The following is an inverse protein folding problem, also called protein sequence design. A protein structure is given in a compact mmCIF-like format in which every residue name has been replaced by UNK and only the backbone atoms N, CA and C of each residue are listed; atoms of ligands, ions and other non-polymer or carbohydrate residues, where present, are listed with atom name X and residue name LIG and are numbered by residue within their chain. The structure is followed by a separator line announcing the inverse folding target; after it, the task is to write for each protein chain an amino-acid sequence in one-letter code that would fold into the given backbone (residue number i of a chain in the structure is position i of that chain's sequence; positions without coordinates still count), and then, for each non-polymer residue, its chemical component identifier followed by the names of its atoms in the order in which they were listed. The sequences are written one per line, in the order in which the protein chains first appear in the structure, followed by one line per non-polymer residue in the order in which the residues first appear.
data_IF_731115258650
#
_entry.id   IF_731115258650
#
_cell.length_a   1.000
_cell.length_b   1.000
_cell.length_c   1.000
_cell.angle_alpha   90.00
_cell.angle_beta   90.00
_cell.angle_gamma   90.00
#
_symmetry.space_group_name_H-M   'P 1'
#
loop_
_entity.id
_entity.type
_entity.pdbx_description
1 polymer ?
#
# COMPACT_ATOMS: atom_id res chain seq x y z
N UNK A 1 9.26 -19.94 -26.11
CA UNK A 1 9.80 -19.77 -27.30
C UNK A 1 10.75 -20.11 -27.99
N UNK A 2 11.26 -21.21 -28.32
CA UNK A 2 11.81 -21.75 -29.13
C UNK A 2 11.73 -21.05 -30.64
N UNK A 3 13.21 -20.01 -30.82
CA UNK A 3 13.70 -19.79 -32.28
C UNK A 3 13.53 -17.94 -32.64
N UNK A 4 12.81 -17.53 -31.13
CA UNK A 4 12.69 -16.20 -31.86
C UNK A 4 13.98 -15.40 -30.98
N UNK A 5 14.35 -14.64 -31.75
CA UNK A 5 15.57 -13.59 -31.37
C UNK A 5 15.23 -12.49 -30.05
N UNK A 6 15.56 -12.79 -28.97
CA UNK A 6 15.24 -11.93 -27.41
C UNK A 6 16.86 -11.90 -26.54
N UNK A 7 16.68 -10.69 -26.60
CA UNK A 7 17.81 -10.60 -25.30
C UNK A 7 17.38 -10.99 -24.13
N UNK A 8 18.46 -11.14 -23.47
CA UNK A 8 18.33 -11.97 -22.15
C UNK A 8 18.99 -11.15 -21.18
N UNK A 9 17.90 -10.50 -20.18
CA UNK A 9 18.73 -9.63 -19.13
C UNK A 9 18.53 -10.29 -18.08
N UNK A 10 19.60 -10.88 -17.16
CA UNK A 10 19.74 -11.38 -16.14
C UNK A 10 19.34 -10.64 -14.69
N UNK A 11 18.52 -11.67 -14.07
CA UNK A 11 18.11 -10.84 -12.79
C UNK A 11 18.72 -11.52 -11.32
N UNK A 12 19.05 -10.86 -10.29
CA UNK A 12 18.71 -9.64 -10.10
C UNK A 12 19.67 -8.45 -10.39
N UNK A 13 19.26 -7.60 -10.84
CA UNK A 13 20.07 -6.14 -11.33
C UNK A 13 19.83 -5.32 -10.02
N UNK A 14 18.56 -5.36 -9.31
CA UNK A 14 18.82 -4.33 -8.26
C UNK A 14 19.82 -4.24 -7.03
N UNK A 15 20.81 -5.22 -7.14
CA UNK A 15 21.54 -6.07 -6.11
C UNK A 15 23.18 -5.52 -6.55
N UNK A 16 23.22 -5.04 -8.19
CA UNK A 16 24.36 -4.46 -8.85
C UNK A 16 24.59 -3.35 -7.89
N UNK A 17 26.42 -3.06 -7.70
CA UNK A 17 26.69 -1.83 -8.06
C UNK A 17 26.76 -1.30 -9.74
N UNK A 18 26.64 0.14 -9.38
CA UNK A 18 27.10 0.89 -11.31
C UNK A 18 27.73 0.13 -12.51
N UNK A 19 28.81 -0.51 -12.03
CA UNK A 19 29.46 -1.15 -13.06
C UNK A 19 29.05 -2.60 -13.20
N UNK A 20 28.62 -3.56 -12.79
CA UNK A 20 27.69 -4.36 -12.88
C UNK A 20 26.77 -4.32 -13.43
N UNK A 21 25.67 -3.29 -12.99
CA UNK A 21 24.32 -2.72 -13.94
C UNK A 21 25.06 -2.52 -15.60
N UNK A 22 25.86 -1.53 -15.76
CA UNK A 22 26.43 -1.48 -16.91
C UNK A 22 27.32 -2.32 -17.97
N UNK A 23 27.83 -3.28 -17.06
CA UNK A 23 28.37 -5.17 -17.71
C UNK A 23 27.00 -5.50 -18.83
N UNK A 24 25.86 -5.58 -18.01
CA UNK A 24 24.70 -6.18 -18.00
C UNK A 24 23.98 -5.15 -19.29
N UNK A 25 24.13 -4.15 -19.23
CA UNK A 25 23.46 -3.27 -20.05
C UNK A 25 24.33 -3.62 -21.20
N UNK A 26 25.65 -3.68 -21.22
CA UNK A 26 26.45 -3.68 -22.89
C UNK A 26 25.82 -4.61 -23.27
N UNK A 27 26.05 -6.20 -22.37
CA UNK A 27 25.88 -7.20 -23.28
C UNK A 27 23.96 -7.55 -23.47
N UNK A 28 23.21 -6.89 -22.90
CA UNK A 28 21.94 -7.19 -23.42
C UNK A 28 22.16 -5.82 -24.74
N UNK A 29 22.33 -4.81 -25.40
CA UNK A 29 22.99 -4.01 -26.11
C UNK A 29 23.54 -4.85 -27.15
N UNK A 30 24.56 -5.26 -27.07
CA UNK A 30 25.60 -6.41 -28.23
C UNK A 30 24.32 -7.26 -28.49
N UNK A 31 23.90 -7.78 -27.40
CA UNK A 31 22.90 -8.93 -28.20
C UNK A 31 21.60 -8.20 -29.02
N UNK A 32 21.09 -7.09 -28.43
CA UNK A 32 20.03 -6.71 -29.49
C UNK A 32 20.61 -5.82 -30.59
N UNK A 33 21.76 -5.39 -30.78
CA UNK A 33 22.96 -5.45 -31.87
C UNK A 33 23.11 -5.91 -33.25
N UNK A 34 23.50 -7.64 -32.39
CA UNK A 34 23.88 -8.75 -33.02
C UNK A 34 22.14 -9.11 -33.98
N UNK A 35 21.04 -9.61 -33.37
CA UNK A 35 20.14 -9.47 -33.50
C UNK A 35 19.25 -8.01 -35.09
N UNK A 36 19.85 -7.14 -34.78
CA UNK A 36 19.35 -5.97 -36.01
C UNK A 36 20.30 -6.58 -36.93
N UNK A 37 21.44 -6.96 -37.22
CA UNK A 37 22.52 -7.05 -38.26
C UNK A 37 22.32 -8.19 -38.76
N UNK A 38 22.27 -9.50 -37.86
CA UNK A 38 22.20 -11.00 -38.39
C UNK A 38 21.21 -11.21 -39.35
N UNK A 39 21.92 -12.45 -40.59
CA UNK A 39 20.46 -12.45 -41.77
C UNK A 39 19.35 -13.60 -40.90
N UNK A 40 18.07 -13.22 -41.49
CA UNK A 40 17.16 -13.90 -40.71
C UNK A 40 17.10 -15.50 -40.22
N UNK A 41 17.91 -16.56 -41.44
CA UNK A 41 17.97 -17.31 -41.50
C UNK A 41 18.92 -18.20 -40.69
N UNK A 42 19.99 -17.73 -40.91
CA UNK A 42 20.98 -17.75 -39.43
C UNK A 42 20.53 -17.76 -38.27
N UNK A 43 20.19 -16.52 -38.18
CA UNK A 43 19.61 -15.56 -36.47
C UNK A 43 18.30 -17.08 -35.92
N UNK A 44 17.47 -17.29 -36.78
CA UNK A 44 16.45 -18.17 -36.96
C UNK A 44 17.33 -19.59 -36.37
N UNK A 45 18.26 -20.31 -37.24
CA UNK A 45 19.35 -21.18 -36.68
C UNK A 45 19.71 -21.21 -35.37
N UNK A 46 20.20 -19.76 -35.30
CA UNK A 46 21.17 -19.87 -34.23
C UNK A 46 20.21 -19.71 -32.95
N UNK A 47 18.79 -19.11 -32.65
CA UNK A 47 17.80 -18.72 -31.65
C UNK A 47 17.09 -20.27 -31.69
N UNK A 48 17.16 -21.26 -32.22
CA UNK A 48 16.58 -22.30 -31.99
C UNK A 48 17.30 -23.24 -31.38
N UNK A 49 18.88 -23.10 -31.49
CA UNK A 49 19.83 -24.13 -30.79
C UNK A 49 20.70 -23.04 -29.39
N UNK A 50 20.20 -21.79 -29.57
CA UNK A 50 20.52 -22.27 -28.42
C UNK A 50 19.86 -22.45 -27.25
N UNK A 51 20.79 -22.66 -25.69
CA UNK A 51 20.15 -22.74 -25.13
C UNK A 51 19.87 -21.82 -24.11
N UNK A 52 18.32 -21.91 -24.25
CA UNK A 52 17.63 -20.65 -23.11
C UNK A 52 17.84 -20.57 -21.87
N UNK A 53 18.63 -19.87 -21.00
CA UNK A 53 18.36 -20.18 -19.36
C UNK A 53 16.68 -20.48 -19.46
N UNK A 54 16.82 -22.04 -18.45
CA UNK A 54 15.38 -22.85 -18.11
C UNK A 54 15.14 -21.73 -17.16
N UNK A 55 14.34 -20.63 -17.55
CA UNK A 55 13.31 -19.98 -16.45
C UNK A 55 13.46 -20.48 -15.07
N UNK A 56 14.14 -20.45 -14.31
CA UNK A 56 14.38 -20.36 -12.72
C UNK A 56 12.71 -20.15 -12.36
N UNK A 57 12.09 -21.17 -12.42
CA UNK A 57 10.68 -20.61 -11.23
C UNK A 57 10.83 -20.28 -10.62
N UNK A 58 10.55 -18.99 -10.36
CA UNK A 58 10.86 -18.34 -9.13
C UNK A 58 10.04 -18.94 -8.30
N UNK A 59 10.71 -20.01 -7.46
CA UNK A 59 10.07 -21.11 -6.89
C UNK A 59 8.91 -20.49 -5.86
N UNK A 60 8.77 -19.27 -5.32
CA UNK A 60 7.71 -18.46 -4.91
C UNK A 60 7.08 -18.16 -6.43
N UNK A 61 5.84 -18.98 -6.75
CA UNK A 61 4.53 -17.65 -6.50
C UNK A 61 4.40 -17.56 -5.09
N UNK A 62 4.58 -16.02 -4.89
CA UNK A 62 4.18 -15.75 -3.85
C UNK A 62 2.90 -16.54 -3.35
N UNK A 63 2.62 -17.00 -1.99
CA UNK A 63 1.16 -17.55 -1.66
C UNK A 63 0.36 -16.70 -1.89
N UNK A 64 1.15 -15.16 -1.85
CA UNK A 64 0.32 -13.67 -2.10
C UNK A 64 0.12 -12.99 -3.11
N UNK A 65 0.12 -13.37 -4.22
CA UNK A 65 0.20 -12.66 -5.57
C UNK A 65 -1.23 -12.96 -6.08
N UNK A 66 -1.83 -11.94 -5.35
CA UNK A 66 -3.09 -11.48 -5.87
C UNK A 66 -3.35 -10.05 -6.74
N UNK A 67 -3.67 -9.61 -8.03
CA UNK A 67 -3.71 -8.35 -8.18
C UNK A 67 -5.33 -7.97 -8.50
N UNK A 68 -5.80 -7.73 -7.57
CA UNK A 68 -7.34 -7.36 -7.32
C UNK A 68 -7.46 -5.58 -7.85
N UNK A 69 -6.40 -4.97 -8.26
CA UNK A 69 -6.31 -3.89 -9.58
C UNK A 69 -5.75 -3.87 -10.19
N UNK A 70 -5.97 -5.12 -11.40
CA UNK A 70 -5.43 -5.09 -12.91
C UNK A 70 -6.46 -4.22 -13.52
N UNK A 71 -6.19 -3.97 -14.48
CA UNK A 71 -7.38 -3.83 -15.50
C UNK A 71 -8.12 -5.37 -16.17
N UNK A 72 -9.33 -5.47 -15.49
CA UNK A 72 -10.14 -5.82 -16.17
C UNK A 72 -10.29 -7.14 -14.99
N UNK A 73 -9.70 -7.13 -13.46
CA UNK A 73 -9.78 -7.71 -12.43
C UNK A 73 -11.61 -7.53 -12.13
N UNK A 74 -12.18 -8.50 -11.89
CA UNK A 74 -13.67 -8.70 -11.71
C UNK A 74 -13.83 -7.63 -10.37
N UNK A 75 -15.25 -7.28 -11.09
CA UNK A 75 -15.51 -6.54 -9.78
C UNK A 75 -15.92 -7.53 -8.38
N UNK A 76 -16.42 -8.35 -8.56
CA UNK A 76 -17.35 -9.16 -7.33
C UNK A 76 -16.46 -10.73 -7.29
N UNK A 77 -15.88 -11.46 -6.54
CA UNK A 77 -15.49 -12.72 -6.43
C UNK A 77 -16.60 -13.63 -5.54
N UNK A 78 -16.88 -14.64 -5.80
CA UNK A 78 -17.66 -15.65 -5.35
C UNK A 78 -16.53 -16.23 -4.11
N UNK A 79 -16.72 -16.78 -3.27
CA UNK A 79 -15.68 -17.23 -2.04
C UNK A 79 -16.40 -19.08 -1.70
N UNK A 80 -15.73 -19.41 -0.74
CA UNK A 80 -16.48 -20.00 -0.11
C UNK A 80 -17.52 -19.72 0.75
N UNK A 81 -18.67 -20.34 1.04
CA UNK A 81 -19.91 -19.80 2.60
C UNK A 81 -19.21 -19.53 3.79
N UNK A 82 -18.07 -20.73 4.12
CA UNK A 82 -17.61 -20.65 6.07
C UNK A 82 -16.52 -19.41 5.48
N UNK A 83 -17.03 -18.70 6.77
CA UNK A 83 -15.73 -17.52 7.30
C UNK A 83 -14.57 -18.03 7.42
N UNK A 84 -14.49 -19.38 7.91
CA UNK A 84 -12.97 -19.97 7.96
C UNK A 84 -12.41 -20.47 6.37
N UNK A 85 -12.97 -21.16 5.93
CA UNK A 85 -12.29 -21.52 4.38
C UNK A 85 -12.66 -20.36 3.59
N UNK A 86 -13.11 -18.73 4.22
CA UNK A 86 -12.87 -17.83 2.89
C UNK A 86 -11.74 -16.79 3.64
N UNK A 87 -11.97 -17.00 4.97
CA UNK A 87 -10.48 -16.79 5.51
C UNK A 87 -8.82 -17.23 5.33
N UNK A 88 -9.41 -18.45 4.96
CA UNK A 88 -7.97 -19.17 4.41
C UNK A 88 -7.90 -19.01 2.96
N UNK A 89 -8.35 -18.59 2.15
CA UNK A 89 -8.50 -18.37 0.67
C UNK A 89 -8.17 -17.20 0.99
N UNK A 90 -8.58 -16.24 1.21
CA UNK A 90 -8.26 -14.99 0.81
C UNK A 90 -6.78 -14.49 1.75
N UNK A 91 -5.90 -15.70 2.78
CA UNK A 91 -5.09 -15.65 3.24
C UNK A 91 -3.87 -16.03 2.25
N UNK A 92 -4.15 -17.24 1.45
CA UNK A 92 -3.58 -17.76 0.35
C UNK A 92 -3.12 -17.63 -1.09
N UNK A 93 -3.78 -15.95 -0.49
CA UNK A 93 -4.09 -15.27 -2.51
C UNK A 93 -3.06 -13.51 -1.82
N UNK A 94 -3.13 -13.62 -0.49
CA UNK A 94 -2.32 -12.54 0.31
C UNK A 94 -3.09 -11.03 -0.03
N UNK A 95 -4.29 -11.11 0.37
CA UNK A 95 -5.58 -10.23 0.66
C UNK A 95 -5.49 -9.96 1.71
N UNK A 96 -5.35 -10.03 2.92
CA UNK A 96 -5.47 -10.14 3.92
C UNK A 96 -3.55 -9.78 5.00
N UNK A 97 -3.74 -9.35 6.03
CA UNK A 97 -2.40 -9.05 7.16
C UNK A 97 -2.87 -10.25 7.76
N UNK A 98 -2.97 -11.42 7.14
CA UNK A 98 -3.12 -12.71 8.29
C UNK A 98 -3.42 -12.72 9.33
N UNK A 99 -4.83 -11.69 9.95
CA UNK A 99 -5.59 -11.61 10.68
C UNK A 99 -6.20 -12.07 10.19
N UNK A 100 -7.82 -12.50 10.81
CA UNK A 100 -9.17 -12.53 10.61
C UNK A 100 -9.62 -11.45 9.47
N UNK A 101 -10.69 -11.46 8.79
CA UNK A 101 -11.19 -10.58 7.88
C UNK A 101 -12.39 -10.57 8.62
N UNK A 102 -13.02 -9.16 8.20
CA UNK A 102 -14.49 -9.24 8.00
C UNK A 102 -15.06 -9.06 6.00
N UNK A 103 -15.98 -10.24 5.56
CA UNK A 103 -16.01 -10.08 4.38
C UNK A 103 -16.49 -8.85 4.02
N UNK A 104 -16.10 -8.32 2.83
CA UNK A 104 -16.62 -6.81 1.73
C UNK A 104 -17.73 -7.55 1.51
N UNK A 105 -18.97 -8.26 1.55
CA UNK A 105 -20.29 -8.46 1.18
C UNK A 105 -20.67 -7.46 0.22
N UNK A 106 -21.54 -7.63 -0.78
CA UNK A 106 -22.22 -6.47 -0.99
C UNK A 106 -22.78 -5.10 -0.03
N UNK A 107 -23.96 -6.25 0.27
CA UNK A 107 -24.58 -5.51 2.11
C UNK A 107 -23.66 -4.22 2.79
N UNK A 108 -22.36 -5.16 3.14
CA UNK A 108 -21.98 -4.33 4.21
C UNK A 108 -20.67 -3.13 3.39
N UNK A 109 -20.50 -3.77 1.73
CA UNK A 109 -20.02 -2.32 1.13
C UNK A 109 -20.67 -1.30 1.11
N UNK A 110 -21.87 -1.88 1.08
CA UNK A 110 -22.99 -0.34 0.53
C UNK A 110 -23.60 0.14 1.76
N UNK A 111 -22.94 -0.46 3.06
CA UNK A 111 -23.60 -0.06 4.13
C UNK A 111 -22.56 0.95 4.78
N UNK A 112 -21.05 0.52 4.43
CA UNK A 112 -19.97 1.37 4.42
C UNK A 112 -20.01 2.84 3.45
N UNK A 113 -20.13 2.36 2.38
CA UNK A 113 -20.30 3.15 1.41
C UNK A 113 -21.03 4.72 1.71
N UNK A 114 -21.83 3.97 2.04
CA UNK A 114 -22.96 5.05 2.74
C UNK A 114 -23.25 6.47 1.65
N UNK A 115 -23.78 6.00 0.36
CA UNK A 115 -23.84 6.83 -0.65
C UNK A 115 -22.87 7.37 -0.87
N UNK A 116 -21.63 7.66 -1.21
CA UNK A 116 -20.51 8.34 -1.47
C UNK A 116 -20.20 7.53 -3.08
N UNK A 117 -19.66 8.50 -3.92
CA UNK A 117 -19.32 7.71 -5.70
C UNK A 117 -18.48 6.84 -5.03
N UNK A 118 -18.57 5.32 -5.49
CA UNK A 118 -17.63 4.59 -5.27
C UNK A 118 -16.37 4.56 -6.67
N UNK A 119 -16.62 5.22 -7.89
CA UNK A 119 -15.72 5.56 -8.55
C UNK A 119 -14.97 6.82 -8.71
N UNK A 120 -15.01 7.66 -7.33
CA UNK A 120 -14.01 8.75 -7.08
C UNK A 120 -12.73 8.74 -7.42
N UNK A 121 -11.64 8.64 -7.79
CA UNK A 121 -10.19 8.68 -7.77
C UNK A 121 -9.75 9.52 -6.31
N UNK A 122 -9.29 8.96 -5.27
CA UNK A 122 -8.29 9.59 -4.46
C UNK A 122 -6.43 9.45 -5.03
N UNK A 123 -6.51 8.59 -5.65
CA UNK A 123 -4.77 8.84 -6.18
C UNK A 123 -4.62 7.82 -6.14
N UNK A 124 -3.21 7.64 -6.52
CA UNK A 124 -2.39 6.31 -7.31
C UNK A 124 -0.86 5.98 -5.83
N UNK A 125 -1.80 4.34 -5.21
CA UNK A 125 -0.98 4.00 -4.10
C UNK A 125 0.45 3.42 -4.89
N UNK A 126 1.76 3.87 -4.22
CA UNK A 126 3.09 3.29 -4.22
C UNK A 126 2.92 2.48 -4.12
N UNK A 127 3.98 0.66 -3.41
CA UNK A 127 4.87 1.06 -5.11
C UNK A 127 4.30 0.37 -6.37
N UNK A 128 3.39 0.12 -6.46
CA UNK A 128 2.29 -0.55 -7.35
C UNK A 128 1.86 0.50 -8.94
N UNK A 129 1.39 1.63 -7.79
CA UNK A 129 0.50 2.39 -8.71
C UNK A 129 -0.81 2.00 -8.62
N UNK A 130 -1.77 1.69 -7.65
CA UNK A 130 -2.24 1.33 -7.56
C UNK A 130 -3.65 2.18 -7.49
N UNK A 131 -4.72 2.24 -8.28
CA UNK A 131 -5.75 3.15 -8.60
C UNK A 131 -6.56 2.93 -6.93
N UNK A 132 -6.25 3.85 -6.41
CA UNK A 132 -7.33 3.96 -4.67
C UNK A 132 -8.74 5.09 -5.55
N UNK A 133 -9.92 4.07 -5.63
CA UNK A 133 -11.35 4.65 -5.81
C UNK A 133 -11.49 4.75 -4.25
N UNK A 134 -12.82 5.72 -4.17
CA UNK A 134 -13.72 5.06 -2.33
C UNK A 134 -13.77 4.06 -2.18
N UNK A 135 -14.42 3.30 -3.78
CA UNK A 135 -14.79 1.85 -3.44
C UNK A 135 -13.80 1.05 -3.12
N UNK A 136 -12.91 0.60 -3.73
CA UNK A 136 -11.76 -0.13 -3.38
C UNK A 136 -11.33 0.12 -1.84
N UNK A 137 -11.25 1.50 -1.65
CA UNK A 137 -10.89 1.91 0.04
C UNK A 137 -11.95 1.29 0.69
N UNK A 138 -13.12 1.38 0.30
CA UNK A 138 -14.42 1.13 1.04
C UNK A 138 -14.66 -0.76 1.20
N UNK A 139 -14.14 -1.51 0.52
CA UNK A 139 -13.89 -2.86 0.35
C UNK A 139 -12.66 -2.47 1.99
N UNK A 140 -10.96 -2.34 1.61
CA UNK A 140 -10.70 -2.62 2.80
C UNK A 140 -11.15 -1.92 3.78
N UNK A 141 -11.91 -1.11 4.14
CA UNK A 141 -12.19 -0.52 5.32
C UNK A 141 -13.34 -1.62 6.06
N UNK A 142 -14.46 -2.09 5.80
CA UNK A 142 -14.95 -3.61 5.97
C UNK A 142 -14.08 -4.53 6.22
N UNK A 143 -13.57 -4.81 5.20
CA UNK A 143 -12.12 -5.94 5.87
C UNK A 143 -11.68 -5.99 7.11
N UNK A 144 -11.23 -4.61 7.32
CA UNK A 144 -10.54 -3.99 8.62
C UNK A 144 -11.41 -4.48 9.87
N UNK A 145 -12.89 -4.17 9.49
CA UNK A 145 -13.61 -4.16 10.82
C UNK A 145 -13.98 -2.56 10.84
N UNK A 146 -13.93 -2.06 10.18
CA UNK A 146 -13.88 -0.30 10.63
C UNK A 146 -16.04 -0.16 10.58
N UNK A 147 -16.44 1.02 11.14
CA UNK A 147 -17.65 1.20 10.94
C UNK A 147 -17.67 2.30 9.94
N UNK A 148 -19.18 2.64 9.07
CA UNK A 148 -19.13 4.07 8.57
C UNK A 148 -18.63 5.45 8.99
N UNK A 149 -18.83 5.59 10.34
CA UNK A 149 -18.46 6.41 10.87
C UNK A 149 -16.91 6.59 10.89
N UNK A 150 -16.06 6.18 10.82
CA UNK A 150 -14.45 6.02 10.47
C UNK A 150 -14.06 6.37 9.02
N UNK A 151 -14.98 6.35 7.91
CA UNK A 151 -14.91 6.91 6.39
C UNK A 151 -14.20 7.70 6.35
N UNK A 152 -14.55 8.69 7.02
CA UNK A 152 -13.88 10.07 6.46
C UNK A 152 -12.64 10.20 6.30
N UNK A 153 -11.91 9.59 8.11
CA UNK A 153 -10.75 9.67 8.27
C UNK A 153 -9.82 8.55 7.49
N UNK A 154 -10.55 7.37 7.28
CA UNK A 154 -9.72 6.89 6.27
C UNK A 154 -9.53 7.04 4.57
N UNK A 155 -10.28 8.02 4.46
CA UNK A 155 -10.15 8.33 2.99
C UNK A 155 -9.22 9.38 3.04
N UNK A 156 -9.76 10.16 4.17
CA UNK A 156 -8.74 11.68 4.05
C UNK A 156 -7.25 10.49 4.74
N UNK A 157 -6.97 9.90 5.30
CA UNK A 157 -5.56 9.25 5.47
C UNK A 157 -5.26 8.33 3.86
N UNK A 158 -5.89 7.87 3.02
CA UNK A 158 -5.17 7.60 1.67
C UNK A 158 -5.24 8.62 1.03
N UNK A 159 -5.97 9.81 0.85
CA UNK A 159 -5.37 10.50 0.13
C UNK A 159 -3.77 11.69 0.86
N UNK A 160 -3.90 11.23 1.92
CA UNK A 160 -2.49 11.95 2.43
C UNK A 160 -1.51 11.27 2.04
N UNK A 161 -1.76 9.35 1.62
CA UNK A 161 -0.95 8.74 1.33
C UNK A 161 -0.02 9.05 -0.30
N UNK A 162 -0.88 9.74 -0.90
CA UNK A 162 -0.84 10.01 -2.08
C UNK A 162 0.03 11.06 -2.04
N UNK A 163 0.31 12.25 -1.15
CA UNK A 163 1.03 13.06 -1.36
C UNK A 163 2.63 13.04 -1.21
N UNK A 164 3.38 13.64 -2.70
CA UNK A 164 5.00 12.85 -2.99
C UNK A 164 5.41 13.54 -2.03
N UNK A 165 5.27 14.33 -1.26
CA UNK A 165 6.66 14.46 0.09
C UNK A 165 6.51 13.36 1.33
N UNK A 166 5.47 12.47 1.17
CA UNK A 166 5.83 11.79 2.45
C UNK A 166 6.46 10.54 1.70
N UNK A 167 6.63 10.02 0.34
CA UNK A 167 7.72 9.31 -0.12
C UNK A 167 7.60 8.08 0.28
N UNK A 168 6.00 7.60 -0.42
CA UNK A 168 5.48 6.38 0.25
C UNK A 168 6.05 4.84 -0.64
N UNK A 169 6.81 5.08 -1.66
CA UNK A 169 7.45 4.32 -2.19
C UNK A 169 8.70 3.66 -1.65
N UNK A 170 9.49 5.03 -0.76
CA UNK A 170 10.74 4.83 0.13
C UNK A 170 10.13 4.17 1.20
N UNK A 171 8.63 4.68 1.79
CA UNK A 171 8.39 3.92 3.11
C UNK A 171 7.96 2.16 2.87
N UNK A 172 7.27 1.93 1.81
CA UNK A 172 6.73 0.55 1.53
C UNK A 172 7.83 -0.55 0.88
N UNK A 173 9.10 0.26 0.29
CA UNK A 173 10.20 -0.94 -0.44
C UNK A 173 11.14 -0.45 0.26
N UNK A 174 11.46 -0.19 1.34
CA UNK A 174 12.76 -0.15 2.24
C UNK A 174 12.55 -1.46 3.11
N UNK A 175 14.12 -1.62 3.48
CA UNK A 175 14.33 -2.92 4.41
C UNK A 175 14.51 -2.31 5.94
N UNK A 176 14.13 -1.37 6.17
CA UNK A 176 13.74 -1.24 7.35
C UNK A 176 11.96 -1.46 7.61
N UNK A 177 12.08 -1.75 8.58
CA UNK A 177 10.02 -1.72 9.17
C UNK A 177 9.38 -0.97 9.53
N UNK A 178 9.45 0.01 8.64
CA UNK A 178 8.56 1.08 8.24
C UNK A 178 6.67 0.99 8.86
N UNK A 179 6.28 1.40 9.70
CA UNK A 179 4.93 1.08 9.96
C UNK A 179 4.40 2.70 9.95
N UNK A 180 2.96 2.57 9.01
CA UNK A 180 2.49 4.09 8.47
C UNK A 180 1.71 4.95 9.53
N UNK A 181 1.93 5.45 10.42
CA UNK A 181 1.21 6.16 11.12
C UNK A 181 0.13 7.12 11.15
N UNK A 182 -0.94 6.93 11.18
CA UNK A 182 -2.02 7.93 11.35
C UNK A 182 -2.49 8.45 12.40
N UNK A 183 -2.12 9.58 12.29
CA UNK A 183 -2.88 10.74 13.44
C UNK A 183 -3.77 11.49 13.11
N UNK A 184 -4.79 11.13 14.00
CA UNK A 184 -6.31 12.00 13.98
C UNK A 184 -6.17 13.20 14.44
N UNK A 185 -6.83 14.31 14.14
CA UNK A 185 -6.69 16.05 15.23
C UNK A 185 -8.00 16.20 14.84
N UNK A 186 -8.61 16.66 16.18
CA UNK A 186 -9.99 17.39 15.45
C UNK A 186 -11.56 16.46 16.44
N UNK A 187 -12.35 17.41 16.60
CA UNK A 187 -13.71 16.53 17.09
C UNK A 187 -13.78 15.18 16.81
N UNK A 188 -13.64 15.25 15.50
CA UNK A 188 -13.32 13.76 14.83
C UNK A 188 -13.05 12.48 15.63
N UNK A 189 -12.33 12.88 16.40
CA UNK A 189 -11.22 11.87 16.80
C UNK A 189 -11.77 11.47 18.56
N UNK A 190 -12.74 13.21 19.41
CA UNK A 190 -14.14 12.74 20.08
C UNK A 190 -14.68 11.44 19.58
N UNK A 191 -15.71 12.17 18.61
CA UNK A 191 -16.47 11.23 18.11
C UNK A 191 -16.79 9.87 17.96
N UNK A 192 -15.21 9.59 17.63
CA UNK A 192 -14.63 8.08 17.23
C UNK A 192 -14.20 7.58 18.58
N UNK A 193 -14.09 7.76 19.25
CA UNK A 193 -13.37 7.52 20.36
C UNK A 193 -11.90 7.03 20.07
N UNK A 194 -11.23 7.93 19.50
CA UNK A 194 -9.81 7.67 19.24
C UNK A 194 -9.17 8.09 20.50
N UNK A 195 -8.36 7.06 20.75
CA UNK A 195 -7.38 7.09 21.94
C UNK A 195 -6.15 8.10 21.70
N UNK A 196 -5.66 8.70 22.81
CA UNK A 196 -4.39 10.05 22.62
C UNK A 196 -3.62 9.64 23.84
N UNK A 197 -4.09 9.21 24.67
CA UNK A 197 -3.09 8.77 26.02
C UNK A 197 -2.74 7.66 26.54
N UNK A 198 -2.72 7.28 27.10
CA UNK A 198 -2.18 6.06 27.93
C UNK A 198 -2.55 4.54 26.93
N UNK A 199 -1.77 3.63 26.61
CA UNK A 199 -2.18 2.76 25.32
C UNK A 199 -2.72 2.84 24.27
N UNK A 200 -2.39 4.51 23.72
CA UNK A 200 -3.20 5.04 22.55
C UNK A 200 -2.81 4.02 21.44
N UNK A 201 -1.09 3.73 21.33
CA UNK A 201 -0.51 2.43 20.31
C UNK A 201 -0.35 1.35 20.60
N UNK A 202 -1.52 1.12 21.27
CA UNK A 202 -1.63 -0.61 21.70
C UNK A 202 -3.05 -0.95 21.61
N UNK A 203 -3.41 -2.21 22.19
CA UNK A 203 -4.92 -2.95 21.94
C UNK A 203 -6.13 -2.25 23.17
N UNK A 204 -7.18 -2.72 22.69
CA UNK A 204 -8.33 -1.66 23.67
C UNK A 204 -9.18 -0.73 22.60
N UNK A 205 -8.99 -0.10 21.97
CA UNK A 205 -9.82 1.17 21.00
C UNK A 205 -9.91 0.64 19.96
N UNK A 206 -11.42 0.52 19.51
CA UNK A 206 -11.23 -0.38 17.92
C UNK A 206 -11.25 0.80 16.95
N UNK A 207 -11.46 1.85 16.99
CA UNK A 207 -11.38 3.03 16.15
C UNK A 207 -9.62 3.17 15.73
N UNK A 208 -8.76 3.25 17.24
CA UNK A 208 -7.44 3.25 16.30
C UNK A 208 -6.82 1.71 15.75
N UNK A 209 -7.80 0.52 16.33
CA UNK A 209 -7.22 -0.54 15.70
C UNK A 209 -8.11 -0.97 14.08
N UNK A 210 -9.14 -0.57 13.60
CA UNK A 210 -9.52 -0.61 12.41
C UNK A 210 -9.46 0.57 11.93
N UNK A 211 -8.97 1.56 11.84
CA UNK A 211 -8.57 2.85 11.00
C UNK A 211 -6.71 2.19 10.63
N UNK A 212 -6.02 2.23 11.28
CA UNK A 212 -4.99 1.72 10.99
C UNK A 212 -4.57 0.68 10.60
N UNK A 213 -5.44 -0.25 10.75
CA UNK A 213 -5.28 -1.92 9.61
C UNK A 213 -5.95 -1.54 8.31
N UNK A 214 -7.23 -0.93 8.37
CA UNK A 214 -7.87 0.09 6.56
C UNK A 214 -6.68 0.65 6.14
N UNK A 215 -5.69 1.59 6.50
CA UNK A 215 -4.91 2.23 6.08
C UNK A 215 -3.83 0.61 5.64
N UNK A 216 -3.31 -0.25 6.32
CA UNK A 216 -2.72 -0.90 6.04
C UNK A 216 -3.15 -2.12 4.95
N UNK A 217 -4.16 -2.43 4.84
CA UNK A 217 -4.51 -3.28 4.07
C UNK A 217 -4.84 -2.63 2.50
N UNK A 218 -4.72 -0.89 2.51
CA UNK A 218 -5.13 0.04 1.27
C UNK A 218 -3.83 -0.42 0.93
N UNK A 219 -2.65 -0.46 1.61
CA UNK A 219 -1.08 -0.37 1.22
C UNK A 219 -0.76 -1.43 0.36
N UNK A 220 -1.40 -2.88 1.07
CA UNK A 220 -1.57 -3.89 0.64
C UNK A 220 -2.30 -4.74 -0.62
N UNK A 221 -3.61 -3.88 -0.60
CA UNK A 221 -4.42 -4.99 -1.99
C UNK A 221 -4.21 -3.48 -2.71
N UNK A 222 -3.94 -2.13 -3.18
CA UNK A 222 -3.97 -0.96 -3.41
C UNK A 222 -2.45 -1.06 -4.55
N UNK A 223 -1.81 -0.66 -3.06
CA UNK A 223 -0.30 -0.46 -3.54
C UNK A 223 0.46 -1.57 -3.97
N UNK A 224 -0.06 -2.55 -3.46
CA UNK A 224 0.90 -3.87 -3.59
C UNK A 224 2.08 -4.34 -3.17
N UNK A 225 1.75 -3.81 -1.35
CA UNK A 225 3.35 -4.10 -0.32
C UNK A 225 3.32 -4.88 0.26
N UNK A 226 2.99 -5.79 -0.20
CA UNK A 226 2.78 -7.28 0.30
C UNK A 226 4.02 -7.77 0.70
N UNK A 227 4.13 -8.94 2.21
CA UNK A 227 5.70 -8.69 2.66
C UNK A 227 6.48 -9.93 1.62
N UNK A 228 7.69 -9.49 1.23
CA UNK A 228 8.42 -10.69 0.64
C UNK A 228 8.41 -10.24 -0.99
N UNK A 229 7.09 -9.32 -1.39
CA UNK A 229 7.19 -9.16 -2.78
C UNK A 229 7.28 -6.97 -2.88
N UNK A 230 6.66 -6.50 -2.60
CA UNK A 230 6.81 -5.33 -2.66
C UNK A 230 7.22 -4.40 -1.18
N UNK A 231 6.65 -4.99 -0.16
CA UNK A 231 7.60 -4.76 1.57
C UNK A 231 8.43 -5.47 1.53
N UNK A 232 9.68 -4.67 1.87
CA UNK A 232 11.04 -5.50 1.79
C UNK A 232 11.75 -5.32 2.95
N UNK A 233 10.83 -4.80 4.12
CA UNK A 233 11.23 -5.00 5.27
C UNK A 233 12.05 -6.26 5.82
N UNK A 234 13.22 -6.28 6.46
CA UNK A 234 14.36 -7.67 6.85
C UNK A 234 13.38 -8.36 7.75
N UNK A 235 13.01 -7.70 8.79
CA UNK A 235 12.92 -8.35 10.39
C UNK A 235 10.79 -7.79 10.45
N UNK A 236 9.99 -6.79 10.11
CA UNK A 236 8.88 -6.24 9.98
C UNK A 236 8.64 -5.77 11.21
N UNK A 237 7.44 -5.37 11.66
CA UNK A 237 7.60 -4.46 13.06
C UNK A 237 6.04 -4.58 13.30
N UNK A 238 5.32 -4.72 14.70
CA UNK A 238 3.85 -4.82 15.13
C UNK A 238 3.10 -3.65 14.43
N UNK A 239 3.57 -2.15 14.40
CA UNK A 239 3.33 -1.35 13.60
C UNK A 239 2.57 -1.77 12.56
N UNK A 240 3.00 -2.61 11.54
CA UNK A 240 2.33 -2.68 10.21
C UNK A 240 1.07 -3.66 10.10
N UNK A 241 0.49 -4.14 11.53
CA UNK A 241 -1.12 -4.45 11.45
C UNK A 241 -1.52 -3.55 11.27
N UNK A 242 -1.24 -2.24 12.62
CA UNK A 242 -2.57 -0.96 12.59
C UNK A 242 -1.24 -0.22 13.92
N UNK A 243 -1.68 0.98 13.30
CA UNK A 243 -0.75 2.18 13.59
C UNK A 243 -1.74 3.52 13.78
N UNK A 244 -2.61 3.96 14.06
CA UNK A 244 -2.87 4.89 14.56
C UNK A 244 -3.75 5.53 15.66
N UNK A 245 -3.39 6.69 16.20
CA UNK A 245 -4.50 7.24 17.69
C UNK A 245 -4.50 8.88 17.22
N UNK A 246 -5.10 9.92 18.48
CA UNK A 246 -5.21 10.98 18.25
C UNK A 246 -4.29 11.63 18.46
N UNK A 247 -4.48 13.00 18.26
CA UNK A 247 -3.46 13.82 19.05
C UNK A 247 -3.87 14.43 20.46
N UNK A 248 -3.08 14.30 21.08
CA UNK A 248 -3.06 15.14 22.99
C UNK A 248 -3.95 16.26 22.65
N UNK A 249 -4.95 16.93 22.69
CA UNK A 249 -5.17 18.27 22.62
C UNK A 249 -4.74 19.04 23.85
N UNK A 250 -5.34 18.64 24.66
CA UNK A 250 -4.97 19.33 25.61
C UNK A 250 -3.65 19.38 26.08
N UNK A 251 -3.03 18.38 26.21
CA UNK A 251 -1.49 18.50 26.60
C UNK A 251 -0.42 19.08 25.75
N UNK A 252 -0.91 19.30 24.21
CA UNK A 252 -0.32 19.51 23.26
C UNK A 252 0.16 20.91 23.77
N UNK A 253 1.91 21.27 23.75
CA UNK A 253 2.51 22.38 23.85
C UNK A 253 2.83 22.96 22.73
N UNK A 254 2.20 22.63 21.53
CA UNK A 254 2.42 23.21 19.82
C UNK A 254 1.37 23.54 19.94
N UNK A 255 1.10 24.69 18.79
CA UNK A 255 -0.17 25.14 18.32
C UNK A 255 -0.59 23.75 17.29
N UNK A 256 -2.08 23.41 17.44
CA UNK A 256 -2.23 22.53 17.12
C UNK A 256 -2.55 22.26 15.10
N UNK A 257 -2.25 20.85 14.81
CA UNK A 257 -2.03 20.81 13.10
C UNK A 257 -2.88 21.34 12.07
N UNK A 258 -3.75 22.00 12.59
CA UNK A 258 -4.95 22.99 11.62
C UNK A 258 -4.00 24.41 11.80
N UNK A 259 -3.48 25.17 12.79
CA UNK A 259 -2.52 26.42 12.84
C UNK A 259 -1.73 26.94 11.41
N UNK A 260 -0.49 25.59 11.45
CA UNK A 260 0.84 25.55 10.80
C UNK A 260 0.26 25.79 8.85
N UNK A 261 -0.78 25.87 8.73
CA UNK A 261 -1.52 25.78 6.91
C UNK A 261 -2.41 26.20 6.76
N UNK A 262 -3.13 26.73 7.65
CA UNK A 262 -4.53 27.38 7.34
C UNK A 262 -4.79 29.04 7.46
N UNK A 263 -4.54 29.37 6.31
CA UNK A 263 -5.02 31.27 5.75
C UNK A 263 -6.02 31.39 6.11
N UNK A 264 -6.29 32.39 7.05
CA UNK A 264 -7.16 32.87 8.02
C UNK A 264 -8.50 33.65 7.20
N UNK A 265 -8.82 32.82 6.17
CA UNK A 265 -10.06 33.92 5.60
C UNK A 265 -11.22 32.71 5.24
N UNK A 266 -12.10 32.21 6.19
CA UNK A 266 -13.46 32.21 5.72
C UNK A 266 -14.58 32.20 7.36
N UNK A 267 -14.82 33.36 8.03
CA UNK A 267 -15.80 33.30 8.77
C UNK A 267 -17.29 33.39 8.05
N UNK A 268 -18.46 31.88 8.93
CA UNK A 268 -19.50 32.10 7.92
C UNK A 268 -19.71 31.15 6.49
N UNK A 269 -19.70 29.43 7.13
CA UNK A 269 -20.81 29.15 6.00
C UNK A 269 -21.00 27.47 7.14
N UNK A 270 -21.67 26.78 7.42
CA UNK A 270 -22.13 25.40 7.75
C UNK A 270 -21.68 24.75 8.68
N UNK A 271 -21.82 23.63 9.77
CA UNK A 271 -21.56 22.74 10.34
C UNK A 271 -21.01 22.09 8.99
N UNK A 272 -19.83 21.73 9.03
CA UNK A 272 -18.66 20.39 8.69
C UNK A 272 -18.01 20.20 9.02
N UNK A 273 -17.75 19.09 9.67
CA UNK A 273 -15.94 18.27 10.27
C UNK A 273 -14.84 18.89 9.47
N UNK A 274 -14.52 19.15 9.63
CA UNK A 274 -13.17 19.45 8.94
C UNK A 274 -12.18 18.08 9.57
N UNK A 275 -12.19 17.00 9.47
CA UNK A 275 -11.79 15.83 9.53
C UNK A 275 -10.46 15.95 8.52
N UNK A 276 -9.13 16.23 9.78
CA UNK A 276 -7.43 16.24 8.44
C UNK A 276 -6.83 14.69 9.36
N UNK A 277 -6.62 13.67 8.83
CA UNK A 277 -5.32 13.00 9.00
C UNK A 277 -4.52 13.28 8.54
N UNK A 278 -3.56 13.03 9.22
CA UNK A 278 -1.63 13.42 9.02
C UNK A 278 -1.17 12.29 9.11
N UNK A 279 -0.86 11.36 8.17
CA UNK A 279 0.17 10.34 8.13
C UNK A 279 1.50 10.96 7.83
N UNK A 280 2.06 10.40 9.42
CA UNK A 280 3.54 10.20 9.97
C UNK A 280 3.92 8.73 9.82
N UNK A 281 5.74 8.74 9.53
CA UNK A 281 6.46 7.62 9.51
C UNK A 281 7.22 7.89 10.36
N UNK A 282 7.32 6.80 11.83
CA UNK A 282 8.31 7.05 12.62
C UNK A 282 9.46 5.87 11.97
N UNK A 283 10.91 6.88 11.92
CA UNK A 283 11.81 6.09 12.01
C UNK A 283 12.72 6.22 12.84
N UNK A 284 12.96 5.15 13.19
CA UNK A 284 14.12 4.70 14.60
C UNK A 284 15.38 4.35 13.73
N UNK A 285 16.02 6.14 13.06
CA UNK A 285 17.37 5.60 13.06
C UNK A 285 18.04 6.69 14.14
N UNK A 286 18.95 6.03 14.93
CA UNK A 286 20.02 7.04 15.27
C UNK A 286 20.73 7.66 14.92
N UNK A 287 19.99 9.02 14.45
CA UNK A 287 20.89 10.44 13.78
C UNK A 287 20.21 11.75 14.55
N UNK A 288 21.42 12.73 15.17
CA UNK A 288 20.98 13.33 15.87
C UNK A 288 20.05 14.40 15.45
N UNK A 289 18.68 15.19 16.36
CA UNK A 289 17.99 15.62 15.75
C UNK A 289 18.24 17.10 14.83
N UNK A 290 18.36 17.42 13.43
CA UNK A 290 18.19 18.37 13.09
C UNK A 290 16.49 18.38 12.96
N UNK A 291 16.31 19.51 13.30
CA UNK A 291 15.43 20.93 13.55
C UNK A 291 14.45 20.96 11.73
N UNK A 292 13.17 20.41 12.31
CA UNK A 292 12.45 20.66 11.11
C UNK A 292 10.91 21.38 11.63
N UNK A 293 10.58 22.28 10.68
CA UNK A 293 9.13 22.87 11.18
C UNK A 293 8.01 22.69 10.74
#
# INVERSE_FOLDING_TARGET
MAGLPIAVVPHPVAKLPPPGVSEIADEAVGQIVHMLEAEAGELAEECRNRPLPKRGRMRYRSLFEGDFNAPGAPERISGPDSPEALNRVFYQRGWTDGLPFVAPTPDRWEAMLNGREPGEEIGLIEPRLGRATVGNVTANAVMAGATPAMMPVILAATRAMTVERLNLKALQSTTHPCGLLTVVHGPIAEELDIAFGTNCMGQGVHANAAIGRAVRLVLTNIGGAQPGVLDRATMGTPAKYSYCFAENGEANPWAPFQSNGASRQRKTLSRSAASRARTMSTTTTARRPKTFC
#
